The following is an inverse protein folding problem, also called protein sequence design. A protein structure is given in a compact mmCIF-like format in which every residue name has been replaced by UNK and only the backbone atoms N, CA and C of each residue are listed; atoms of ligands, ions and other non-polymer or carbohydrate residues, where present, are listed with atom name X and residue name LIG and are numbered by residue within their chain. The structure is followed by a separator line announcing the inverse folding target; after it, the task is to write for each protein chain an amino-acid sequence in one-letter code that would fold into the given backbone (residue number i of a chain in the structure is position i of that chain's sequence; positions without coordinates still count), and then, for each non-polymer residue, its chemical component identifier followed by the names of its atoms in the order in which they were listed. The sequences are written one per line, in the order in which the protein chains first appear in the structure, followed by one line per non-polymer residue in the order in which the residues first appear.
data_IF_673161724239
#
_entry.id   IF_673161724239
#
_cell.length_a   1.000
_cell.length_b   1.000
_cell.length_c   1.000
_cell.angle_alpha   90.00
_cell.angle_beta   90.00
_cell.angle_gamma   90.00
#
_symmetry.space_group_name_H-M   'P 1'
#
loop_
_entity.id
_entity.type
_entity.pdbx_description
1 polymer ?
#
# COMPACT_ATOMS: atom_id res chain seq x y z
N UNK A 1 3.34 -18.39 24.71
CA UNK A 1 3.85 -18.77 22.90
C UNK A 1 2.39 -18.14 21.91
N UNK A 2 2.12 -17.14 21.86
CA UNK A 2 1.50 -16.76 20.65
C UNK A 2 1.99 -15.16 20.13
N UNK A 3 3.27 -15.14 20.00
CA UNK A 3 3.80 -14.18 19.74
C UNK A 3 4.14 -14.59 17.81
N UNK A 4 4.60 -16.17 17.44
CA UNK A 4 5.10 -16.50 16.51
C UNK A 4 3.53 -16.63 15.29
N UNK A 5 2.39 -16.89 15.65
CA UNK A 5 1.25 -16.84 14.59
C UNK A 5 1.24 -15.61 14.11
N UNK A 6 1.42 -14.52 15.35
CA UNK A 6 0.89 -12.69 14.68
C UNK A 6 1.97 -12.51 14.18
N UNK A 7 3.52 -12.45 14.01
CA UNK A 7 4.14 -12.46 13.18
C UNK A 7 4.10 -13.30 11.75
N UNK A 8 3.27 -14.16 11.60
CA UNK A 8 3.42 -14.97 10.62
C UNK A 8 2.42 -14.42 9.91
N UNK A 9 0.97 -14.14 10.06
CA UNK A 9 0.19 -13.53 10.15
C UNK A 9 0.70 -11.83 8.99
N UNK A 10 1.11 -11.18 10.08
CA UNK A 10 1.78 -10.03 9.82
C UNK A 10 2.48 -9.81 8.30
N UNK A 11 3.36 -11.11 8.70
CA UNK A 11 4.82 -10.90 7.45
C UNK A 11 3.67 -11.48 6.01
N UNK A 12 2.70 -12.48 6.02
CA UNK A 12 1.58 -13.01 4.92
C UNK A 12 0.96 -11.22 4.23
N UNK A 13 0.77 -10.80 5.36
CA UNK A 13 -0.22 -9.58 5.21
C UNK A 13 0.71 -8.47 4.67
N UNK A 14 2.06 -8.67 4.91
CA UNK A 14 3.01 -7.59 4.30
C UNK A 14 3.05 -7.90 3.05
N UNK A 15 3.50 -9.45 2.45
CA UNK A 15 3.39 -9.84 1.16
C UNK A 15 2.40 -9.32 0.08
N UNK A 16 1.09 -9.73 0.65
CA UNK A 16 -0.14 -9.47 0.52
C UNK A 16 0.06 -8.29 -0.20
N UNK A 17 0.77 -7.19 0.90
CA UNK A 17 -0.01 -5.86 0.54
C UNK A 17 0.84 -5.20 -0.94
N UNK A 18 2.43 -6.05 -0.59
CA UNK A 18 3.25 -5.83 -1.72
C UNK A 18 2.61 -6.43 -3.18
N UNK A 19 2.46 -7.24 -3.27
CA UNK A 19 1.40 -7.91 -4.46
C UNK A 19 0.39 -7.06 -5.26
N UNK A 20 -0.24 -6.26 -3.78
CA UNK A 20 -1.86 -5.38 -4.50
C UNK A 20 -1.20 -4.26 -4.78
N UNK A 21 0.33 -3.76 -4.22
CA UNK A 21 0.75 -2.40 -4.54
C UNK A 21 1.63 -2.57 -5.88
N UNK A 22 1.74 -3.86 -6.39
CA UNK A 22 2.66 -4.19 -7.75
C UNK A 22 1.21 -4.02 -8.71
N UNK A 23 0.49 -4.71 -8.24
CA UNK A 23 -0.79 -5.15 -9.46
C UNK A 23 -1.49 -3.33 -9.29
N UNK A 24 -1.62 -2.71 -8.80
CA UNK A 24 -2.26 -1.54 -8.77
C UNK A 24 -1.16 -0.18 -9.52
N UNK A 25 0.05 -0.46 -9.90
CA UNK A 25 0.88 -0.42 -10.82
C UNK A 25 0.26 -0.39 -11.92
N UNK A 26 0.76 -1.97 -12.40
CA UNK A 26 0.78 -2.62 -13.33
C UNK A 26 -1.02 -2.44 -14.54
N UNK A 27 -1.90 -2.19 -13.08
CA UNK A 27 -3.52 -2.17 -13.68
C UNK A 27 -3.53 -0.40 -13.98
N UNK A 28 -2.82 0.33 -13.27
CA UNK A 28 -3.26 2.17 -13.70
C UNK A 28 -2.21 2.25 -14.73
N UNK A 29 -0.84 1.75 -15.36
CA UNK A 29 -0.39 1.64 -16.38
C UNK A 29 -1.31 1.17 -17.87
N UNK A 30 -2.08 0.36 -17.79
CA UNK A 30 -3.26 -0.89 -18.48
C UNK A 30 -4.31 0.65 -18.64
N UNK A 31 -4.55 1.73 -17.80
CA UNK A 31 -5.39 2.39 -18.14
C UNK A 31 -6.86 1.48 -16.92
N UNK A 32 -6.53 0.30 -16.45
CA UNK A 32 -7.71 -0.26 -15.75
C UNK A 32 -8.04 0.30 -14.55
N UNK A 33 -8.47 1.43 -14.37
CA UNK A 33 -8.91 2.23 -12.99
C UNK A 33 -9.80 1.41 -12.15
N UNK A 34 -10.53 0.70 -12.55
CA UNK A 34 -11.78 0.37 -11.90
C UNK A 34 -11.18 -1.23 -11.35
N UNK A 35 -10.14 -1.95 -11.57
CA UNK A 35 -9.37 -2.75 -10.80
C UNK A 35 -8.21 -2.37 -10.17
N UNK A 36 -7.34 -1.27 -10.38
CA UNK A 36 -6.70 -0.29 -9.70
C UNK A 36 -7.74 -0.01 -8.24
N UNK A 37 -8.55 0.48 -8.58
CA UNK A 37 -9.48 0.91 -7.50
C UNK A 37 -9.94 -0.32 -6.19
N UNK A 38 -10.20 -1.36 -6.83
CA UNK A 38 -10.44 -2.64 -5.73
C UNK A 38 -9.00 -3.63 -5.43
N UNK A 39 -7.64 -3.18 -6.26
CA UNK A 39 -6.68 -2.92 -5.35
C UNK A 39 -6.11 -2.45 -4.44
N UNK A 40 -6.82 -1.05 -4.57
CA UNK A 40 -6.61 0.12 -3.46
C UNK A 40 -7.23 -0.14 -2.28
N UNK A 41 -8.26 -0.61 -2.47
CA UNK A 41 -9.25 -0.91 -1.33
C UNK A 41 -8.90 -2.29 -0.11
N UNK A 42 -8.49 -2.86 -1.05
CA UNK A 42 -7.52 -4.32 -0.13
C UNK A 42 -6.33 -3.76 0.30
N UNK A 43 -5.84 -3.29 -0.61
CA UNK A 43 -4.38 -3.04 0.01
C UNK A 43 -4.83 -2.21 1.40
N UNK A 44 -5.80 -0.92 1.42
CA UNK A 44 -6.20 -0.19 2.61
C UNK A 44 -6.42 -1.26 3.72
N UNK A 45 -7.16 -2.33 3.82
CA UNK A 45 -7.57 -3.47 4.85
C UNK A 45 -6.15 -3.16 5.31
N UNK A 46 -5.28 -4.53 4.24
CA UNK A 46 -4.52 -5.18 4.93
C UNK A 46 -3.41 -3.80 5.30
N UNK A 47 -3.04 -2.42 4.72
CA UNK A 47 -1.92 -1.57 5.55
C UNK A 47 -2.19 -1.26 6.93
N UNK A 48 -3.76 -0.82 7.40
CA UNK A 48 -4.27 -0.87 8.51
C UNK A 48 -3.80 -1.57 9.81
N UNK A 49 -4.14 -3.14 8.64
CA UNK A 49 -3.88 -4.06 9.95
C UNK A 49 -2.71 -4.46 10.30
N UNK A 50 -1.36 -4.24 9.18
CA UNK A 50 -0.19 -4.24 9.46
C UNK A 50 0.28 -2.60 10.51
N UNK A 51 -0.24 -1.73 10.01
CA UNK A 51 -0.25 -0.67 11.07
C UNK A 51 -0.69 -0.48 12.15
N UNK A 52 -1.57 -1.60 12.36
CA UNK A 52 -2.19 -1.89 14.44
C UNK A 52 -1.42 -2.83 14.69
N UNK A 53 -0.75 -4.02 14.00
CA UNK A 53 0.30 -4.64 14.54
C UNK A 53 1.70 -4.16 14.85
N UNK A 54 1.98 -2.94 14.76
CA UNK A 54 3.06 -2.45 14.71
C UNK A 54 4.59 -3.68 13.93
N UNK A 55 4.25 -4.06 12.94
CA UNK A 55 4.56 -5.20 12.23
C UNK A 55 5.82 -4.32 11.60
N UNK A 56 5.07 -3.50 10.52
CA UNK A 56 6.51 -2.45 10.24
C UNK A 56 7.24 -1.32 11.15
N UNK A 57 7.22 -1.51 12.06
CA UNK A 57 7.82 -0.38 12.83
C UNK A 57 9.10 -1.12 13.55
N UNK A 58 8.94 -2.75 13.34
CA UNK A 58 9.79 -3.36 13.91
C UNK A 58 11.32 -3.08 13.16
N UNK A 59 12.48 -2.98 13.84
CA UNK A 59 13.76 -2.65 13.23
C UNK A 59 14.34 -4.14 11.93
N UNK A 60 13.85 -5.06 12.30
CA UNK A 60 14.02 -6.68 11.76
C UNK A 60 13.12 -5.92 9.67
N UNK A 61 11.58 -5.27 10.39
CA UNK A 61 11.02 -5.15 9.14
C UNK A 61 11.31 -3.95 8.53
N UNK A 62 12.46 -3.75 8.75
CA UNK A 62 12.87 -1.81 7.80
C UNK A 62 13.18 -2.16 6.73
N UNK A 63 14.07 -3.33 6.19
CA UNK A 63 13.94 -3.06 4.50
C UNK A 63 12.68 -3.52 3.72
N UNK A 64 11.54 -3.98 4.61
CA UNK A 64 10.52 -4.88 4.20
C UNK A 64 9.26 -2.63 3.85
N UNK A 65 9.40 -2.17 4.80
CA UNK A 65 8.96 -0.69 5.13
C UNK A 65 9.43 -0.15 4.23
N UNK A 66 11.17 -0.15 3.70
CA UNK A 66 11.58 0.63 2.35
C UNK A 66 11.25 -0.11 1.16
N UNK A 67 11.14 -0.58 0.76
CA UNK A 67 10.42 -1.52 -0.24
C UNK A 67 8.72 -1.34 -0.33
N UNK A 68 7.96 -1.51 0.68
CA UNK A 68 6.83 -1.08 0.37
C UNK A 68 6.56 0.86 0.06
N UNK A 69 7.61 1.17 1.02
CA UNK A 69 7.94 3.11 0.63
C UNK A 69 8.05 3.69 -1.12
N UNK A 70 8.90 2.43 -1.38
CA UNK A 70 9.55 2.53 -2.87
C UNK A 70 8.16 2.56 -3.62
N UNK A 71 7.17 1.19 -3.74
CA UNK A 71 6.34 1.34 -4.20
C UNK A 71 4.77 1.93 -4.10
N UNK A 72 5.08 2.97 -2.79
CA UNK A 72 4.09 3.54 -2.96
C UNK A 72 4.24 4.78 -3.66
N UNK A 73 5.82 5.25 -3.55
CA UNK A 73 6.45 6.62 -4.25
C UNK A 73 6.45 6.56 -5.69
N UNK A 74 6.12 4.96 -6.43
CA UNK A 74 5.98 3.99 -7.89
C UNK A 74 4.75 4.59 -7.92
N UNK A 75 3.56 3.96 -7.44
CA UNK A 75 2.39 4.29 -7.57
C UNK A 75 1.81 5.44 -7.57
N UNK A 76 2.61 6.48 -6.56
CA UNK A 76 2.42 7.89 -6.98
C UNK A 76 2.71 8.89 -8.22
N UNK A 77 4.02 8.18 -8.54
CA UNK A 77 4.58 8.96 -9.80
C UNK A 77 3.79 8.47 -11.19
N UNK A 78 2.96 7.02 -11.20
CA UNK A 78 2.22 6.34 -12.07
C UNK A 78 1.13 6.99 -12.23
N UNK A 79 0.21 7.39 -10.88
CA UNK A 79 -0.92 8.37 -10.59
C UNK A 79 -0.64 9.70 -11.42
N UNK A 80 0.39 10.32 -10.77
CA UNK A 80 0.90 11.86 -11.36
C UNK A 80 0.68 12.11 -12.91
N UNK A 81 1.25 10.92 -13.40
CA UNK A 81 1.67 10.71 -14.83
C UNK A 81 0.39 11.02 -15.59
N UNK A 82 -0.58 9.81 -14.76
CA UNK A 82 -2.15 10.23 -15.44
C UNK A 82 -3.06 11.10 -15.07
N UNK A 83 -2.62 12.05 -14.39
CA UNK A 83 -3.46 13.29 -13.89
C UNK A 83 -3.69 14.46 -14.62
N UNK A 84 -3.90 14.13 -16.52
CA UNK A 84 -4.07 14.64 -17.53
C UNK A 84 -5.64 14.16 -17.75
N UNK A 85 -6.05 13.12 -17.23
CA UNK A 85 -7.48 12.30 -17.47
C UNK A 85 -8.63 11.89 -16.43
N UNK A 86 -7.57 11.93 -15.42
CA UNK A 86 -8.32 10.94 -14.63
C UNK A 86 -8.31 12.07 -13.19
N UNK A 87 -8.98 12.80 -13.16
CA UNK A 87 -8.82 13.99 -11.48
C UNK A 87 -9.51 12.98 -10.58
N UNK A 88 -10.70 12.44 -10.82
CA UNK A 88 -11.61 12.79 -9.88
C UNK A 88 -11.29 10.99 -9.16
N UNK A 89 -10.93 10.26 -9.70
CA UNK A 89 -10.69 8.73 -9.29
C UNK A 89 -9.51 9.07 -8.55
N UNK A 90 -8.40 9.94 -8.56
CA UNK A 90 -7.13 9.74 -8.05
C UNK A 90 -7.10 10.71 -6.70
N UNK A 91 -8.08 11.11 -6.60
CA UNK A 91 -8.19 11.97 -5.07
C UNK A 91 -8.46 10.96 -4.20
N UNK A 92 -9.51 9.53 -4.45
CA UNK A 92 -9.91 8.98 -3.56
C UNK A 92 -8.52 7.59 -2.96
N UNK A 93 -7.98 7.34 -4.09
CA UNK A 93 -6.40 6.68 -3.73
C UNK A 93 -5.50 7.61 -3.22
N UNK A 94 -5.38 8.94 -2.99
CA UNK A 94 -4.51 9.99 -2.38
C UNK A 94 -5.53 9.70 -0.87
N UNK A 95 -6.26 9.87 -0.51
CA UNK A 95 -7.20 10.05 0.42
C UNK A 95 -6.53 9.05 1.75
N UNK A 96 -6.52 7.89 0.52
CA UNK A 96 -5.92 6.32 1.67
C UNK A 96 -4.57 6.31 1.77
N UNK A 97 -4.09 6.96 1.00
CA UNK A 97 -1.98 7.07 0.49
C UNK A 97 -2.02 8.42 2.08
N UNK A 98 -2.94 9.20 1.80
CA UNK A 98 -2.74 10.49 3.12
C UNK A 98 -2.95 9.55 4.74
N UNK A 99 -3.85 8.66 4.71
CA UNK A 99 -4.14 7.94 5.77
C UNK A 99 -3.02 7.26 6.29
N UNK A 100 -2.27 6.30 5.43
CA UNK A 100 -0.98 5.82 5.84
C UNK A 100 0.38 6.77 5.47
N UNK A 101 0.26 7.73 5.38
CA UNK A 101 1.45 8.73 5.09
C UNK A 101 1.37 9.49 6.76
N UNK A 102 0.19 9.84 7.34
CA UNK A 102 -0.01 10.03 8.32
C UNK A 102 1.25 9.44 9.81
N UNK A 103 1.01 7.98 9.29
CA UNK A 103 1.48 6.50 10.56
C UNK A 103 2.77 7.07 9.92
N UNK A 104 3.64 7.47 8.57
CA UNK A 104 5.19 7.63 8.66
C UNK A 104 5.67 8.64 9.41
N UNK A 105 4.86 9.34 9.82
CA UNK A 105 5.39 10.86 10.54
C UNK A 105 5.66 10.93 12.19
N UNK A 106 5.14 9.67 12.65
CA UNK A 106 4.61 10.06 14.64
C UNK A 106 6.29 8.60 14.49
#
# INVERSE_FOLDING_TARGET
MTQTTTDRRAALNAACLEDLLNRQIDRLRCYDLDAAMVCAEQAEAIAADLTRSGFLEKPENAELKSHIRLLYRELMLVIASERKEVADKLDQIRSGIKTLSAYANH
#
